data_IF_185470669788
#
_entry.id   IF_185470669788
#
_cell.length_a   1.000
_cell.length_b   1.000
_cell.length_c   1.000
_cell.angle_alpha   90.00
_cell.angle_beta   90.00
_cell.angle_gamma   90.00
#
_symmetry.space_group_name_H-M   'P 1'
#
loop_
_entity.id
_entity.type
_entity.pdbx_description
1 polymer ?
#
# COMPACT_ATOMS: atom_id res chain seq x y z
N UNK A 1 33.68 33.54 1.37
CA UNK A 1 32.47 32.12 1.73
C UNK A 1 31.43 32.84 1.96
N UNK A 2 30.15 32.68 0.64
CA UNK A 2 29.12 33.97 0.67
C UNK A 2 28.27 32.88 1.65
N UNK A 3 27.26 33.66 2.28
CA UNK A 3 26.36 33.07 3.18
C UNK A 3 25.36 31.41 2.73
N UNK A 4 24.82 32.11 0.76
CA UNK A 4 25.14 30.92 0.18
C UNK A 4 25.20 29.68 0.19
N UNK A 5 26.84 29.80 -0.18
CA UNK A 5 27.69 28.70 0.34
C UNK A 5 27.70 27.85 1.52
N UNK A 6 27.48 28.69 2.43
CA UNK A 6 27.50 28.10 3.88
C UNK A 6 26.14 27.42 4.00
N UNK A 7 25.10 27.63 3.57
CA UNK A 7 23.98 27.30 3.43
C UNK A 7 23.55 25.64 2.27
N UNK A 8 24.12 26.22 1.16
CA UNK A 8 24.43 24.60 0.50
C UNK A 8 25.07 23.93 1.15
N UNK A 9 26.23 24.14 1.80
CA UNK A 9 26.86 22.71 2.66
C UNK A 9 26.17 22.32 3.67
N UNK A 10 25.05 23.20 4.45
CA UNK A 10 24.40 22.45 5.51
C UNK A 10 23.59 21.43 4.92
N UNK A 11 22.52 22.12 3.82
CA UNK A 11 21.30 21.50 2.96
C UNK A 11 22.17 20.19 2.27
N UNK A 12 23.23 20.08 1.84
CA UNK A 12 23.75 18.79 1.12
C UNK A 12 24.49 17.84 2.39
N UNK A 13 25.29 18.43 3.90
CA UNK A 13 25.23 17.47 4.54
C UNK A 13 24.04 16.78 5.04
N UNK A 14 22.81 17.22 5.32
CA UNK A 14 21.89 17.27 6.16
C UNK A 14 20.77 16.46 4.83
N UNK A 15 21.14 16.37 3.74
CA UNK A 15 20.13 15.93 2.37
C UNK A 15 19.49 14.85 3.03
N UNK A 16 19.81 13.82 3.67
CA UNK A 16 18.81 12.90 3.86
C UNK A 16 17.98 12.95 4.98
N UNK A 17 18.08 13.92 6.31
CA UNK A 17 17.32 14.20 6.80
C UNK A 17 16.29 14.90 6.76
N UNK A 18 16.36 15.76 5.51
CA UNK A 18 15.60 16.84 4.82
C UNK A 18 14.76 16.53 3.78
N UNK A 19 15.16 15.29 2.99
CA UNK A 19 14.66 14.30 2.44
C UNK A 19 13.05 13.48 3.34
N UNK A 20 13.57 12.99 4.25
CA UNK A 20 12.74 12.24 5.54
C UNK A 20 12.03 13.20 6.11
N UNK A 21 12.12 14.08 6.42
CA UNK A 21 11.65 15.17 7.22
C UNK A 21 10.43 15.75 6.18
N UNK A 22 10.98 16.00 5.07
CA UNK A 22 9.35 16.78 4.04
C UNK A 22 8.80 15.49 3.60
N UNK A 23 8.98 14.39 3.03
CA UNK A 23 8.33 13.18 3.10
C UNK A 23 7.44 13.51 4.22
N UNK A 24 7.90 12.93 5.83
CA UNK A 24 7.23 12.66 7.18
C UNK A 24 6.21 13.69 7.09
N UNK A 25 6.32 14.79 7.05
CA UNK A 25 5.56 16.02 7.45
C UNK A 25 4.31 16.42 6.12
N UNK A 26 4.77 15.82 4.73
CA UNK A 26 4.01 16.01 3.98
C UNK A 26 2.76 15.11 4.18
N UNK A 27 3.48 13.53 4.22
CA UNK A 27 2.71 12.69 4.15
C UNK A 27 1.62 12.33 5.88
N UNK A 28 2.29 12.81 6.93
CA UNK A 28 1.84 12.96 8.11
C UNK A 28 0.53 14.55 8.03
N UNK A 29 0.61 15.13 6.86
CA UNK A 29 -0.75 15.99 6.76
C UNK A 29 -1.74 15.39 5.74
N UNK A 30 -1.33 14.57 4.73
CA UNK A 30 -2.11 14.54 4.03
C UNK A 30 -3.41 13.41 4.68
N UNK A 31 -2.59 12.33 5.90
CA UNK A 31 -3.34 11.96 6.73
C UNK A 31 -4.26 12.51 7.40
N UNK A 32 -4.22 13.34 8.13
CA UNK A 32 -4.42 15.00 9.25
C UNK A 32 -5.86 15.00 8.24
N UNK A 33 -5.67 15.71 6.69
CA UNK A 33 -6.88 15.93 5.82
C UNK A 33 -7.12 15.40 5.54
N UNK A 34 -7.18 14.04 5.38
CA UNK A 34 -8.65 12.95 5.61
C UNK A 34 -9.33 12.48 5.96
N UNK A 35 -10.39 12.43 5.91
CA UNK A 35 -12.10 12.58 6.63
C UNK A 35 -12.07 11.04 7.04
N UNK A 36 -12.78 10.52 7.16
CA UNK A 36 -13.75 8.87 7.79
C UNK A 36 -14.65 9.58 6.00
N UNK A 37 -14.32 8.30 5.66
CA UNK A 37 -15.50 7.90 4.33
C UNK A 37 -15.69 6.86 4.26
N UNK A 38 -16.94 6.52 3.34
CA UNK A 38 -17.66 5.69 3.01
C UNK A 38 -17.51 4.15 4.16
N UNK A 39 -17.00 2.94 3.65
CA UNK A 39 -16.73 1.78 4.84
C UNK A 39 -16.63 2.47 5.84
N UNK A 40 -15.10 3.31 6.37
CA UNK A 40 -15.46 3.85 7.66
C UNK A 40 -16.18 3.81 8.70
N UNK A 41 -17.23 4.75 8.61
CA UNK A 41 -18.61 4.95 8.85
C UNK A 41 -19.24 3.63 9.64
N UNK A 42 -18.92 2.62 8.60
CA UNK A 42 -19.89 1.01 9.36
C UNK A 42 -18.79 0.14 10.52
N UNK A 43 -17.68 0.99 10.22
CA UNK A 43 -16.77 0.10 11.33
C UNK A 43 -16.92 1.14 12.79
N UNK A 44 -17.17 2.50 12.17
CA UNK A 44 -16.86 3.01 13.73
C UNK A 44 -17.76 3.38 14.57
N UNK A 45 -17.63 3.40 15.93
CA UNK A 45 -18.86 3.08 17.36
C UNK A 45 -19.56 4.91 16.71
N UNK A 46 -21.00 4.30 17.16
CA UNK A 46 -22.22 5.30 17.07
C UNK A 46 -21.85 6.55 17.28
N UNK A 47 -22.09 7.65 16.00
CA UNK A 47 -21.63 8.90 16.94
C UNK A 47 -21.86 9.53 18.68
N UNK A 48 -20.94 10.10 18.99
CA UNK A 48 -21.16 10.35 20.05
C UNK A 48 -20.54 9.09 21.44
N UNK A 49 -20.13 7.46 20.96
CA UNK A 49 -20.68 6.54 21.77
C UNK A 49 -18.74 7.00 22.15
N UNK A 50 -18.72 6.21 23.59
CA UNK A 50 -17.37 5.73 23.59
C UNK A 50 -16.16 5.12 22.66
N UNK A 51 -15.36 5.50 22.28
CA UNK A 51 -14.74 4.97 21.54
C UNK A 51 -13.66 3.54 22.72
N UNK A 52 -14.50 2.11 22.65
CA UNK A 52 -13.81 1.08 23.34
C UNK A 52 -13.49 0.21 22.73
N UNK A 53 -11.48 0.71 22.57
CA UNK A 53 -11.13 -0.57 22.01
C UNK A 53 -11.00 -1.87 23.29
N UNK A 54 -11.45 -3.07 22.97
CA UNK A 54 -11.41 -3.77 24.27
C UNK A 54 -10.55 -4.90 22.96
N UNK A 55 -9.38 -5.51 23.31
CA UNK A 55 -8.94 -6.90 22.84
C UNK A 55 -9.91 -7.87 21.63
N UNK A 56 -10.74 -8.32 22.46
CA UNK A 56 -11.79 -9.33 22.61
C UNK A 56 -12.78 -8.86 21.21
N UNK A 57 -13.27 -7.38 22.11
CA UNK A 57 -14.17 -7.03 20.50
C UNK A 57 -13.31 -6.74 19.11
N UNK A 58 -12.27 -6.16 19.24
CA UNK A 58 -11.29 -6.30 17.90
C UNK A 58 -11.39 -7.41 17.59
N UNK A 59 -11.08 -8.82 18.06
CA UNK A 59 -11.02 -10.19 17.83
C UNK A 59 -12.45 -10.52 17.04
N UNK A 60 -13.06 -10.10 18.23
CA UNK A 60 -15.00 -10.48 17.75
C UNK A 60 -15.29 -9.92 15.93
N UNK A 61 -14.81 -8.92 16.09
CA UNK A 61 -15.21 -7.69 14.38
C UNK A 61 -14.33 -8.67 13.63
N UNK A 62 -12.96 -9.23 14.08
CA UNK A 62 -12.47 -9.33 12.83
C UNK A 62 -12.87 -10.95 12.37
N UNK A 63 -13.34 -11.56 13.25
CA UNK A 63 -14.02 -12.88 12.85
C UNK A 63 -15.32 -12.90 12.32
N UNK A 64 -16.05 -12.13 12.48
CA UNK A 64 -17.69 -11.64 12.33
C UNK A 64 -17.22 -11.43 10.24
N UNK A 65 -16.33 -10.23 10.46
CA UNK A 65 -15.61 -10.36 8.68
C UNK A 65 -15.09 -11.17 8.24
N UNK A 66 -14.45 -11.93 8.64
CA UNK A 66 -14.24 -13.37 8.35
C UNK A 66 -15.35 -13.82 8.15
N UNK A 67 -16.36 -14.62 8.56
CA UNK A 67 -16.93 -15.70 8.08
C UNK A 67 -18.20 -14.48 7.52
N UNK A 68 -18.41 -13.59 7.14
CA UNK A 68 -19.58 -13.22 6.84
C UNK A 68 -19.36 -12.47 5.49
N UNK A 69 -17.66 -11.92 5.61
CA UNK A 69 -17.47 -11.10 4.31
C UNK A 69 -16.33 -11.18 3.61
N UNK A 70 -14.98 -11.42 4.16
CA UNK A 70 -13.85 -12.15 3.17
C UNK A 70 -12.81 -12.89 4.30
N UNK A 71 -11.74 -13.54 3.55
CA UNK A 71 -10.80 -13.95 4.01
C UNK A 71 -9.56 -13.15 5.00
N UNK A 72 -9.75 -11.48 5.11
CA UNK A 72 -8.77 -10.86 5.30
C UNK A 72 -8.45 -10.34 6.93
N UNK A 73 -8.16 -11.27 7.64
CA UNK A 73 -8.22 -11.65 9.06
C UNK A 73 -7.20 -10.33 9.77
N UNK A 74 -6.47 -10.42 8.85
CA UNK A 74 -5.47 -9.66 9.42
C UNK A 74 -5.92 -7.60 9.17
N UNK A 75 -6.43 -7.49 8.14
CA UNK A 75 -7.23 -6.22 7.56
C UNK A 75 -8.11 -5.41 8.39
N UNK A 76 -9.04 -6.66 8.77
CA UNK A 76 -10.00 -6.32 9.52
C UNK A 76 -10.04 -6.04 10.99
N UNK A 77 -8.44 -7.08 12.11
CA UNK A 77 -7.86 -6.30 12.85
C UNK A 77 -7.38 -4.93 13.02
N UNK A 78 -7.16 -4.83 11.87
CA UNK A 78 -6.63 -3.59 11.51
C UNK A 78 -7.44 -2.60 11.76
N UNK A 79 -8.59 -2.48 11.10
CA UNK A 79 -9.68 -1.68 10.99
C UNK A 79 -10.19 -1.47 11.85
N UNK A 80 -10.84 -2.86 13.04
CA UNK A 80 -11.26 -2.54 14.38
C UNK A 80 -10.55 -1.93 14.69
N UNK A 81 -9.22 -2.04 15.33
CA UNK A 81 -8.40 -1.32 15.96
C UNK A 81 -8.20 0.06 15.70
N UNK A 82 -7.96 0.64 14.29
CA UNK A 82 -7.87 2.17 14.29
C UNK A 82 -9.38 2.84 14.27
N UNK A 83 -10.60 2.25 13.83
CA UNK A 83 -11.62 2.56 14.62
C UNK A 83 -11.72 3.01 15.78
N UNK A 84 -11.46 2.28 16.61
CA UNK A 84 -11.08 2.30 17.73
C UNK A 84 -10.30 3.28 18.63
N UNK A 85 -9.96 3.51 18.18
CA UNK A 85 -8.61 4.48 18.35
C UNK A 85 -9.03 6.34 18.07
N UNK A 86 -8.62 7.33 18.80
CA UNK A 86 -8.21 8.37 18.10
C UNK A 86 -7.73 9.12 16.91
N UNK A 87 -8.25 9.89 15.81
CA UNK A 87 -8.10 9.81 14.63
C UNK A 87 -6.35 10.00 14.60
N UNK A 88 -6.21 11.15 15.60
CA UNK A 88 -4.69 11.59 15.21
C UNK A 88 -3.71 10.86 15.53
N UNK A 89 -4.01 9.22 16.41
CA UNK A 89 -3.01 8.39 16.82
C UNK A 89 -3.08 6.94 15.36
N UNK A 90 -4.31 7.09 14.81
CA UNK A 90 -4.49 6.60 13.52
C UNK A 90 -3.36 7.48 12.50
N UNK A 91 -3.45 8.94 12.13
CA UNK A 91 -2.56 9.56 11.40
C UNK A 91 -1.04 9.14 11.71
N UNK A 92 -0.70 9.02 12.27
CA UNK A 92 0.73 9.03 13.36
C UNK A 92 0.97 8.00 13.00
N UNK A 93 0.60 6.82 13.14
CA UNK A 93 0.62 5.06 13.16
C UNK A 93 0.65 5.13 11.60
N UNK A 94 -0.25 5.24 10.75
CA UNK A 94 -0.95 5.59 9.09
C UNK A 94 0.66 6.05 8.35
N UNK A 95 1.27 7.17 9.04
CA UNK A 95 2.72 7.76 8.11
C UNK A 95 3.94 6.52 9.08
N UNK A 96 3.67 5.71 10.33
CA UNK A 96 4.81 5.19 10.13
C UNK A 96 4.49 3.95 9.50
N UNK A 97 3.59 3.08 9.11
CA UNK A 97 3.73 1.85 8.47
C UNK A 97 4.14 2.27 6.94
N UNK A 98 3.99 3.73 6.73
CA UNK A 98 4.51 4.17 5.15
C UNK A 98 6.15 3.91 5.24
N UNK A 99 6.49 4.84 6.08
CA UNK A 99 7.82 4.75 6.76
C UNK A 99 8.71 3.53 6.63
N UNK A 100 7.64 2.62 7.54
CA UNK A 100 8.10 1.09 7.05
C UNK A 100 8.15 0.05 5.88
N UNK A 101 7.02 0.30 5.08
CA UNK A 101 7.11 -0.55 4.33
C UNK A 101 8.54 0.22 2.61
N UNK A 102 7.90 1.75 3.09
CA UNK A 102 9.01 2.14 1.54
C UNK A 102 10.75 1.74 2.49
N UNK A 103 10.88 1.83 3.88
CA UNK A 103 12.28 1.22 3.88
C UNK A 103 12.56 0.29 3.81
N UNK A 104 11.50 -1.11 3.87
CA UNK A 104 11.69 -2.10 3.26
C UNK A 104 12.20 -2.27 2.06
N UNK A 105 11.17 -1.47 1.22
CA UNK A 105 11.45 -1.72 -0.18
C UNK A 105 12.89 -0.97 -0.78
N UNK A 106 13.59 -0.13 0.26
CA UNK A 106 14.52 0.57 -0.23
C UNK A 106 15.93 -0.55 0.44
N UNK A 107 15.66 -1.16 1.28
CA UNK A 107 16.43 -2.15 2.00
C UNK A 107 16.58 -3.58 0.80
N UNK A 108 15.04 -4.04 0.61
CA UNK A 108 15.19 -5.01 -0.71
C UNK A 108 15.92 -4.46 -2.05
N UNK A 109 15.61 -3.31 -2.32
CA UNK A 109 16.95 -2.61 -3.15
C UNK A 109 17.93 -2.56 -3.72
N UNK A 110 18.26 -1.57 -2.45
CA UNK A 110 19.68 -1.47 -2.06
C UNK A 110 20.63 -2.52 -2.07
N UNK A 111 20.11 -4.17 -1.35
CA UNK A 111 20.78 -5.23 -1.08
C UNK A 111 21.70 -4.67 0.28
N UNK A 112 23.08 -5.42 -0.25
CA UNK A 112 24.35 -4.87 -0.07
C UNK A 112 25.66 -3.61 -0.88
N UNK A 113 24.77 -2.86 -1.26
CA UNK A 113 25.05 -1.68 -1.79
C UNK A 113 24.81 -0.48 -1.04
N UNK A 114 26.16 0.41 -0.83
CA UNK A 114 26.14 1.30 -0.10
C UNK A 114 24.67 2.47 -0.28
N UNK A 115 24.16 3.20 1.13
CA UNK A 115 23.14 4.40 1.01
C UNK A 115 22.90 5.07 -0.04
N UNK A 116 21.72 5.14 -1.08
CA UNK A 116 21.93 6.05 -2.21
C UNK A 116 20.41 6.87 -1.93
N UNK A 117 20.57 8.19 -2.10
CA UNK A 117 19.67 9.02 -1.53
C UNK A 117 18.45 8.92 -3.09
N UNK A 118 18.85 9.28 -4.17
CA UNK A 118 19.03 9.34 -5.47
C UNK A 118 17.64 7.76 -5.60
N UNK A 119 18.09 6.63 -4.85
CA UNK A 119 17.50 5.38 -4.98
C UNK A 119 15.97 5.68 -3.96
N UNK A 120 16.39 5.89 -2.88
CA UNK A 120 15.08 6.02 -1.90
C UNK A 120 13.92 7.15 -2.48
N UNK A 121 14.97 8.33 -2.76
CA UNK A 121 13.54 9.86 -3.70
C UNK A 121 13.19 8.95 -4.45
N UNK A 122 13.71 7.85 -5.73
CA UNK A 122 13.02 7.37 -7.27
C UNK A 122 12.03 6.50 -6.02
N UNK A 123 12.05 5.61 -5.35
CA UNK A 123 11.35 4.70 -4.37
C UNK A 123 9.92 6.11 -4.49
N UNK A 124 9.75 6.72 -3.74
CA UNK A 124 8.71 7.63 -3.51
C UNK A 124 8.30 8.06 -4.84
N UNK A 125 8.66 8.46 -6.03
CA UNK A 125 8.26 9.17 -6.78
C UNK A 125 7.51 8.02 -7.78
N UNK A 126 7.67 6.32 -7.47
CA UNK A 126 7.98 5.48 -8.58
C UNK A 126 6.08 5.37 -7.77
N UNK A 127 5.80 5.12 -6.45
CA UNK A 127 5.15 4.80 -6.18
C UNK A 127 4.17 6.10 -6.26
N UNK A 128 4.38 7.39 -5.77
CA UNK A 128 3.45 8.29 -6.19
C UNK A 128 2.85 8.67 -7.59
N UNK A 129 3.76 7.86 -8.42
CA UNK A 129 3.39 7.88 -10.13
C UNK A 129 2.12 6.80 -10.29
N UNK A 130 2.67 5.96 -10.00
CA UNK A 130 2.36 4.37 -10.40
C UNK A 130 1.20 3.84 -9.59
N UNK A 131 1.50 4.33 -8.46
CA UNK A 131 0.53 3.46 -7.36
C UNK A 131 -0.90 3.96 -8.12
N UNK A 132 -1.79 2.86 -8.62
CA UNK A 132 -3.79 3.76 -8.58
C UNK A 132 -4.25 3.83 -7.38
N UNK A 133 -5.29 4.74 -6.78
CA UNK A 133 -5.88 5.28 -6.10
C UNK A 133 -5.27 5.52 -4.65
N UNK A 134 -4.11 6.26 -5.23
CA UNK A 134 -3.13 6.32 -3.78
C UNK A 134 -3.55 7.02 -2.71
N UNK A 135 -4.85 7.54 -2.13
CA UNK A 135 -5.19 7.83 -1.31
C UNK A 135 -6.07 7.14 -0.83
N UNK A 136 -6.83 6.10 -1.68
CA UNK A 136 -7.53 5.15 -1.26
C UNK A 136 -6.57 3.73 -0.51
N UNK A 137 -5.24 3.85 -0.80
CA UNK A 137 -4.40 2.80 -0.13
C UNK A 137 -3.37 3.29 0.68
N UNK A 138 -3.50 4.36 0.76
CA UNK A 138 -2.26 4.75 1.85
C UNK A 138 -3.37 5.99 2.95
N UNK A 139 -4.07 6.69 2.79
CA UNK A 139 -4.84 7.83 3.67
C UNK A 139 -5.95 6.98 4.23
N UNK A 140 -7.29 6.36 3.35
CA UNK A 140 -8.26 5.76 3.67
C UNK A 140 -7.97 4.81 5.10
N UNK A 141 -9.05 4.78 5.50
CA UNK A 141 -8.82 4.16 7.10
C UNK A 141 -9.13 2.66 6.61
N UNK A 142 -10.28 1.93 6.26
CA UNK A 142 -10.27 0.82 5.60
C UNK A 142 -9.44 0.54 4.64
N UNK A 143 -9.07 1.58 3.41
CA UNK A 143 -8.03 0.91 2.50
C UNK A 143 -6.88 0.78 2.89
N UNK A 144 -6.13 1.67 3.74
CA UNK A 144 -5.01 1.49 4.49
C UNK A 144 -4.22 0.36 5.11
N UNK A 145 -5.93 0.08 6.03
CA UNK A 145 -5.64 -1.54 6.60
C UNK A 145 -5.84 -2.68 5.63
N UNK A 146 -6.26 -2.21 4.75
CA UNK A 146 -6.44 -3.27 3.56
C UNK A 146 -4.81 -3.44 3.02
N UNK A 147 -4.33 -2.29 2.75
CA UNK A 147 -3.17 -2.22 1.58
C UNK A 147 -1.87 -2.26 2.19
N UNK A 148 -2.13 -0.64 2.86
CA UNK A 148 -0.28 -0.40 3.54
C UNK A 148 0.12 -1.22 4.79
N UNK A 149 -0.79 -1.45 5.88
CA UNK A 149 -0.73 -1.92 6.65
C UNK A 149 -0.33 -3.67 6.83
N UNK A 150 -0.54 -4.42 5.98
CA UNK A 150 -0.37 -5.74 5.71
C UNK A 150 0.82 -5.73 4.54
N UNK A 151 1.70 -4.58 4.41
CA UNK A 151 2.24 -4.95 3.15
C UNK A 151 3.55 -5.02 3.92
N UNK A 152 4.07 -4.07 5.10
CA UNK A 152 5.30 -4.67 5.55
C UNK A 152 5.40 -5.55 6.03
N UNK A 153 4.63 -6.64 6.86
CA UNK A 153 4.80 -8.41 6.75
C UNK A 153 5.16 -8.85 5.69
N UNK A 154 4.84 -8.81 4.11
CA UNK A 154 4.59 -9.66 3.36
C UNK A 154 6.18 -8.84 2.58
N UNK A 155 6.68 -7.60 2.81
CA UNK A 155 7.96 -7.00 2.64
C UNK A 155 9.03 -7.68 3.33
N UNK A 156 8.86 -7.72 4.67
CA UNK A 156 9.79 -8.73 5.78
C UNK A 156 9.72 -9.23 5.46
N UNK A 157 9.43 -10.57 5.19
CA UNK A 157 9.53 -11.90 4.53
C UNK A 157 10.65 -12.20 3.15
N UNK A 158 9.74 -11.10 2.16
CA UNK A 158 10.93 -10.95 0.96
C UNK A 158 12.35 -10.15 1.60
N UNK A 159 12.53 -9.30 2.26
CA UNK A 159 13.47 -9.13 2.44
C UNK A 159 14.40 -10.23 3.25
N UNK A 160 13.85 -11.00 3.97
CA UNK A 160 14.67 -11.90 4.55
C UNK A 160 15.03 -13.08 3.74
N UNK A 161 13.88 -13.38 2.97
CA UNK A 161 14.26 -14.60 2.02
C UNK A 161 15.78 -13.83 1.23
N UNK A 162 15.19 -12.21 0.13
CA UNK A 162 16.74 -11.90 -0.14
C UNK A 162 17.72 -11.66 0.73
N UNK A 163 18.01 -11.45 1.77
CA UNK A 163 19.25 -11.28 2.55
C UNK A 163 20.22 -13.01 2.64
N UNK A 164 19.24 -13.57 3.14
CA UNK A 164 19.58 -14.72 2.92
C UNK A 164 20.70 -15.62 2.05
N UNK A 165 20.60 -15.12 0.90
CA UNK A 165 20.81 -15.31 -0.53
C UNK A 165 22.70 -14.54 0.05
N UNK A 166 22.86 -14.07 0.55
CA UNK A 166 23.93 -13.70 0.83
C UNK A 166 24.68 -13.27 2.32
N UNK A 167 23.86 -13.67 3.06
CA UNK A 167 24.06 -13.74 4.74
C UNK A 167 23.74 -14.99 5.55
N UNK A 168 23.65 -16.09 4.86
CA UNK A 168 22.77 -16.90 5.53
C UNK A 168 23.64 -17.91 6.85
N UNK A 169 24.47 -17.32 7.03
CA UNK A 169 25.84 -17.44 7.94
C UNK A 169 25.03 -16.94 9.41
N UNK A 170 24.36 -15.87 9.33
CA UNK A 170 23.90 -14.58 10.18
C UNK A 170 23.28 -15.35 11.73
N UNK A 171 23.08 -14.64 12.69
CA UNK A 171 22.50 -14.87 13.83
C UNK A 171 20.78 -15.17 13.57
N UNK A 172 20.20 -14.42 12.47
CA UNK A 172 19.21 -14.21 12.37
C UNK A 172 18.26 -15.91 11.89
N UNK A 173 19.08 -16.27 11.13
CA UNK A 173 18.79 -17.56 10.21
C UNK A 173 19.37 -19.25 10.95
N UNK A 174 19.60 -18.68 12.51
CA UNK A 174 19.76 -19.66 13.45
C UNK A 174 18.22 -20.28 13.48
N UNK A 175 17.82 -21.64 14.21
CA UNK A 175 17.01 -22.57 14.45
C UNK A 175 15.93 -21.60 15.48
N UNK A 176 16.61 -21.17 16.67
CA UNK A 176 15.57 -20.75 17.17
C UNK A 176 14.87 -19.08 17.01
N UNK A 177 14.66 -18.57 15.66
CA UNK A 177 14.21 -17.95 14.89
C UNK A 177 13.28 -18.15 14.06
N UNK A 178 13.19 -19.82 14.16
CA UNK A 178 12.10 -20.43 13.24
C UNK A 178 10.87 -20.35 13.76
N UNK A 179 10.36 -19.93 14.91
CA UNK A 179 8.90 -19.22 15.65
C UNK A 179 8.76 -17.83 14.70
N UNK A 180 9.35 -16.71 14.92
CA UNK A 180 8.98 -15.89 14.52
C UNK A 180 9.12 -15.47 13.41
N UNK A 181 9.86 -16.18 11.98
CA UNK A 181 9.95 -16.50 11.02
C UNK A 181 8.35 -16.94 10.37
N UNK A 182 7.99 -18.19 11.09
CA UNK A 182 6.98 -18.56 10.92
C UNK A 182 5.95 -18.04 11.30
N UNK A 183 5.83 -17.26 12.46
CA UNK A 183 5.01 -15.98 12.49
C UNK A 183 4.10 -14.95 11.85
N UNK A 184 5.49 -14.24 11.14
CA UNK A 184 5.87 -13.51 9.91
C UNK A 184 5.06 -13.97 8.89
N UNK A 185 5.64 -15.02 8.58
CA UNK A 185 4.81 -16.08 7.32
C UNK A 185 3.65 -16.03 7.49
N UNK A 186 3.08 -16.55 8.65
CA UNK A 186 1.70 -16.58 8.66
C UNK A 186 0.70 -15.32 8.71
N UNK A 187 1.58 -13.94 9.45
CA UNK A 187 0.75 -12.90 8.98
C UNK A 187 0.82 -12.34 7.77
N UNK A 188 1.87 -12.33 7.05
CA UNK A 188 2.00 -12.17 5.54
C UNK A 188 1.40 -12.71 4.91
N UNK A 189 0.98 -13.95 4.58
CA UNK A 189 0.21 -14.94 4.02
C UNK A 189 -1.90 -14.64 4.18
N UNK A 190 -1.94 -14.04 5.17
CA UNK A 190 -3.13 -13.26 6.10
C UNK A 190 -3.43 -12.16 4.88
N UNK A 191 -2.40 -11.67 4.40
CA UNK A 191 -2.43 -10.33 4.22
C UNK A 191 -3.88 -9.94 3.01
N UNK A 192 -3.85 -9.53 1.52
CA UNK A 192 -4.66 -9.69 0.72
C UNK A 192 -4.31 -10.56 -0.54
N UNK A 193 -5.85 -11.23 -1.02
CA UNK A 193 -5.35 -12.30 -1.64
C UNK A 193 -4.26 -12.20 -3.01
N UNK A 194 -3.91 -11.05 -3.54
CA UNK A 194 -2.91 -11.02 -4.50
C UNK A 194 -1.37 -10.67 -4.06
N UNK A 195 -1.67 -9.86 -2.77
CA UNK A 195 -0.43 -9.60 -2.38
C UNK A 195 0.22 -10.80 -1.85
N UNK A 196 -0.45 -11.57 -1.23
CA UNK A 196 0.14 -12.65 -0.77
C UNK A 196 0.53 -13.80 -1.59
N UNK A 197 -0.27 -13.82 -2.65
CA UNK A 197 -0.26 -15.10 -3.88
C UNK A 197 1.03 -14.63 -4.55
N UNK A 198 1.47 -12.79 -4.74
CA UNK A 198 2.58 -12.70 -5.32
C UNK A 198 4.07 -13.32 -4.52
N UNK A 199 3.67 -13.03 -3.68
CA UNK A 199 4.83 -13.05 -2.26
C UNK A 199 5.57 -14.59 -2.07
N UNK A 200 4.29 -15.31 -2.32
CA UNK A 200 4.38 -17.11 -1.66
C UNK A 200 5.24 -17.18 -3.43
N UNK A 201 4.82 -16.82 -4.65
CA UNK A 201 5.65 -17.20 -5.89
C UNK A 201 7.11 -16.56 -5.45
N UNK A 202 7.60 -15.61 -5.24
CA UNK A 202 8.56 -14.76 -5.11
C UNK A 202 9.43 -16.16 -3.83
N UNK A 203 8.81 -16.21 -2.79
CA UNK A 203 9.61 -17.09 -1.74
C UNK A 203 9.58 -18.45 -2.62
N UNK A 204 9.41 -18.93 -3.08
CA UNK A 204 8.62 -20.26 -3.89
C UNK A 204 10.36 -20.20 -4.69
N UNK A 205 10.22 -19.30 -5.57
CA UNK A 205 11.71 -18.79 -6.77
C UNK A 205 12.86 -18.56 -5.67
N UNK A 206 12.77 -17.98 -4.85
CA UNK A 206 13.82 -17.81 -3.63
C UNK A 206 14.16 -19.09 -3.60
N UNK A 207 13.79 -20.02 -3.06
CA UNK A 207 13.69 -21.61 -2.28
C UNK A 207 14.72 -22.09 -4.03
N UNK A 208 14.05 -22.14 -5.00
CA UNK A 208 15.03 -22.58 -6.07
C UNK A 208 16.32 -22.19 -5.75
N UNK A 209 16.06 -20.73 -6.42
CA UNK A 209 17.53 -19.99 -6.75
C UNK A 209 18.38 -20.16 -5.89
N UNK A 210 18.41 -20.56 -3.98
CA UNK A 210 18.95 -21.12 -3.01
C UNK A 210 19.60 -22.42 -3.55
N UNK A 211 18.82 -23.33 -3.56
CA UNK A 211 19.08 -24.84 -4.16
C UNK A 211 19.51 -24.81 -5.19
N UNK A 212 19.32 -24.19 -6.44
CA UNK A 212 19.73 -24.70 -7.35
C UNK A 212 20.96 -23.79 -8.14
N UNK A 213 20.91 -22.43 -8.27
CA UNK A 213 21.73 -21.69 -8.56
C UNK A 213 22.90 -20.93 -7.23
N UNK A 214 22.55 -21.09 -6.40
CA UNK A 214 23.57 -20.99 -5.08
C UNK A 214 24.47 -21.87 -4.32
N UNK A 215 23.21 -22.94 -4.81
CA UNK A 215 23.82 -24.12 -4.19
C UNK A 215 24.12 -24.45 -2.88
N UNK A 216 22.61 -23.48 -1.73
CA UNK A 216 23.59 -23.50 -0.41
C UNK A 216 22.06 -23.92 0.19
N UNK A 217 22.60 -24.72 1.60
CA UNK A 217 21.64 -25.60 2.33
C UNK A 217 20.71 -24.37 3.04
N UNK A 218 19.21 -24.79 2.59
CA UNK A 218 18.23 -23.49 3.26
C UNK A 218 17.83 -24.03 4.72
N UNK A 219 17.90 -22.96 5.58
CA UNK A 219 18.06 -23.38 6.86
C UNK A 219 16.26 -23.00 7.55
N UNK A 220 16.71 -23.71 8.37
CA UNK A 220 14.62 -24.13 9.51
C UNK A 220 14.23 -22.63 9.43
N UNK A 221 14.42 -21.59 10.07
CA UNK A 221 13.76 -20.36 9.51
C UNK A 221 12.98 -19.99 8.26
N UNK A 222 13.80 -20.18 6.81
CA UNK A 222 13.60 -19.92 5.67
C UNK A 222 12.30 -20.81 5.80
N UNK A 223 12.23 -22.18 6.01
CA UNK A 223 11.54 -23.21 6.02
C UNK A 223 10.23 -22.83 6.49
N UNK A 224 10.63 -22.88 8.06
CA UNK A 224 9.12 -22.26 9.25
C UNK A 224 8.25 -20.89 8.12
N UNK A 225 9.36 -19.86 7.81
CA UNK A 225 8.81 -18.71 6.94
C UNK A 225 7.92 -19.15 6.15
N UNK A 226 8.35 -19.80 4.81
CA UNK A 226 7.56 -20.08 3.76
C UNK A 226 6.01 -20.98 4.07
N UNK A 227 6.13 -21.80 5.36
CA UNK A 227 5.18 -22.71 5.78
C UNK A 227 4.07 -22.12 6.33
N UNK A 228 4.69 -20.82 7.12
CA UNK A 228 3.68 -20.02 7.89
C UNK A 228 3.17 -19.29 7.01
N UNK A 229 3.60 -18.77 5.71
CA UNK A 229 3.03 -17.97 4.57
C UNK A 229 1.72 -18.85 4.05
N UNK A 230 2.50 -20.29 3.52
CA UNK A 230 1.06 -20.94 2.60
C UNK A 230 0.08 -21.58 3.70
N UNK A 231 0.12 -21.59 5.01
CA UNK A 231 -0.82 -21.43 6.31
C UNK A 231 -1.54 -20.71 6.39
N UNK A 232 -0.97 -19.37 6.13
CA UNK A 232 -2.05 -18.08 6.59
C UNK A 232 -2.53 -17.85 4.90
N UNK A 233 -1.75 -17.65 3.88
CA UNK A 233 -2.64 -17.72 2.36
C UNK A 233 -3.98 -18.68 2.36
N UNK A 234 -3.58 -19.96 2.64
CA UNK A 234 -4.95 -21.17 3.06
C UNK A 234 -6.21 -20.45 3.52
N UNK A 235 -6.01 -20.16 4.88
CA UNK A 235 -6.63 -18.94 5.67
C UNK A 235 -7.23 -18.08 5.03
N UNK A 236 -6.45 -17.34 4.49
CA UNK A 236 -7.40 -16.25 3.89
C UNK A 236 -8.01 -17.29 2.48
N UNK A 237 -7.52 -17.47 1.94
CA UNK A 237 -8.30 -18.31 0.77
C UNK A 237 -9.28 -19.02 0.91
N UNK A 238 -9.71 -20.16 1.76
CA UNK A 238 -11.17 -20.82 2.15
C UNK A 238 -11.65 -20.10 3.18
N UNK A 239 -11.58 -18.80 3.48
CA UNK A 239 -12.55 -18.05 4.27
C UNK A 239 -13.57 -18.33 4.25
N UNK A 240 -14.62 -18.39 5.13
CA UNK A 240 -16.47 -18.70 4.50
C UNK A 240 -16.71 -17.54 3.96
N UNK A 241 -16.07 -16.81 4.40
CA UNK A 241 -17.03 -14.84 3.64
C UNK A 241 -16.61 -14.67 2.59
N UNK A 242 -15.66 -15.35 2.08
CA UNK A 242 -15.17 -15.57 0.34
C UNK A 242 -16.37 -16.19 -0.29
N UNK A 243 -16.80 -16.96 0.27
CA UNK A 243 -18.16 -17.90 -0.67
C UNK A 243 -19.24 -16.50 -0.72
N UNK A 244 -19.62 -16.34 0.49
CA UNK A 244 -20.55 -15.42 0.61
C UNK A 244 -20.61 -14.30 0.01
N UNK A 245 -19.18 -13.49 -0.39
CA UNK A 245 -19.22 -12.70 -1.24
C UNK A 245 -19.03 -12.83 -2.11
N UNK A 246 -18.35 -13.68 -2.99
CA UNK A 246 -18.95 -14.49 -4.61
C UNK A 246 -20.09 -14.67 -4.77
N UNK A 247 -21.08 -14.97 -3.63
CA UNK A 247 -22.42 -15.40 -4.31
C UNK A 247 -22.84 -14.02 -4.21
N UNK A 248 -23.04 -12.91 -4.06
CA UNK A 248 -23.56 -11.77 -3.85
C UNK A 248 -22.57 -10.70 -5.02
N UNK A 249 -21.92 -11.39 -5.54
CA UNK A 249 -21.19 -10.59 -6.69
C UNK A 249 -21.53 -10.96 -8.18
N UNK A 250 -21.84 -9.85 -9.06
CA UNK A 250 -21.84 -10.31 -10.32
C UNK A 250 -20.03 -10.81 -11.09
N UNK A 251 -20.28 -11.33 -11.65
CA UNK A 251 -19.07 -12.53 -12.42
C UNK A 251 -19.14 -11.22 -13.44
N UNK A 252 -18.15 -11.03 -13.82
CA UNK A 252 -17.49 -10.21 -15.54
C UNK A 252 -16.86 -11.87 -15.98
N UNK A 253 -17.58 -12.06 -17.54
CA UNK A 253 -16.81 -12.44 -18.62
C UNK A 253 -14.99 -13.03 -18.26
N UNK A 254 -14.54 -13.99 -18.21
CA UNK A 254 -13.29 -13.94 -18.10
C UNK A 254 -12.05 -13.20 -19.12
N UNK A 255 -13.01 -13.16 -20.21
CA UNK A 255 -11.98 -12.71 -21.37
C UNK A 255 -12.26 -11.65 -21.54
N UNK A 256 -13.28 -10.39 -20.70
CA UNK A 256 -13.42 -9.30 -20.81
C UNK A 256 -12.42 -8.95 -19.09
N UNK A 257 -12.27 -9.92 -17.98
CA UNK A 257 -11.56 -9.42 -17.37
C UNK A 257 -9.76 -9.61 -17.63
N UNK A 258 -9.68 -10.59 -18.43
CA UNK A 258 -8.23 -10.48 -18.73
C UNK A 258 -8.07 -9.18 -20.07
N UNK A 259 -9.06 -8.73 -20.55
CA UNK A 259 -8.36 -7.66 -21.18
C UNK A 259 -8.62 -6.20 -20.42
N UNK A 260 -9.54 -6.14 -19.40
CA UNK A 260 -9.49 -5.01 -18.23
C UNK A 260 -7.69 -4.82 -17.25
N UNK A 261 -7.36 -6.65 -17.00
CA UNK A 261 -5.67 -6.63 -16.55
C UNK A 261 -5.05 -6.15 -17.41
N UNK A 262 -5.35 -6.58 -18.73
CA UNK A 262 -3.83 -6.15 -19.63
C UNK A 262 -4.08 -4.52 -20.22
N UNK A 263 -5.17 -3.96 -20.13
CA UNK A 263 -5.34 -2.62 -19.62
C UNK A 263 -4.55 -2.04 -18.52
N UNK A 264 -4.86 -2.26 -17.27
CA UNK A 264 -4.38 -1.70 -16.32
C UNK A 264 -2.96 -1.75 -15.91
N UNK A 265 -2.06 -3.26 -16.60
CA UNK A 265 -0.86 -3.14 -16.25
C UNK A 265 -0.05 -2.26 -17.56
N UNK A 266 -0.51 -1.94 -18.35
CA UNK A 266 -0.41 -0.78 -19.44
C UNK A 266 -0.46 0.52 -18.81
N UNK A 267 -1.65 0.84 -17.95
CA UNK A 267 -1.23 1.97 -17.30
C UNK A 267 -0.70 2.00 -16.69
N UNK A 268 -0.97 1.23 -15.57
CA UNK A 268 -0.18 1.20 -14.06
C UNK A 268 1.43 0.84 -13.80
N UNK A 269 1.87 -0.56 -14.39
CA UNK A 269 3.05 -1.34 -14.24
C UNK A 269 3.39 -0.61 -16.17
N UNK A 270 2.82 -0.47 -16.83
CA UNK A 270 3.70 0.12 -18.06
C UNK A 270 5.33 0.77 -17.84
N UNK A 271 4.73 2.01 -17.40
CA UNK A 271 6.23 3.17 -17.06
C UNK A 271 7.01 1.99 -16.45
N UNK A 272 6.88 1.18 -15.64
CA UNK A 272 7.55 0.44 -14.67
C UNK A 272 8.20 -0.73 -15.45
N UNK A 273 7.47 -1.08 -16.39
CA UNK A 273 7.84 -2.01 -17.14
C UNK A 273 9.14 -1.64 -18.35
N UNK A 274 9.12 -0.90 -19.28
CA UNK A 274 9.94 -0.15 -19.81
C UNK A 274 10.92 0.23 -19.13
N UNK A 275 11.01 1.05 -18.02
CA UNK A 275 12.14 1.06 -17.26
C UNK A 275 12.64 0.44 -16.20
N UNK A 276 11.76 -1.27 -16.46
CA UNK A 276 12.64 -2.56 -16.06
C UNK A 276 13.84 -2.73 -17.26
N UNK A 277 13.35 -2.65 -18.22
CA UNK A 277 13.78 -3.61 -19.65
C UNK A 277 14.87 -2.87 -20.16
N UNK A 278 15.05 -0.75 -19.51
CA UNK A 278 15.76 -0.26 -20.14
C UNK A 278 16.98 -0.54 -18.53
N UNK A 279 16.28 -0.97 -17.64
CA UNK A 279 17.66 -1.24 -16.49
C UNK A 279 18.34 -2.93 -16.90
N UNK A 280 17.63 -3.29 -17.23
CA UNK A 280 18.06 -4.77 -17.84
C UNK A 280 18.76 -4.84 -18.85
N UNK A 281 18.61 -4.10 -19.89
CA UNK A 281 20.00 -3.98 -20.70
C UNK A 281 21.56 -3.19 -20.97
N UNK A 282 20.94 -2.41 -19.64
CA UNK A 282 22.24 -1.46 -19.16
C UNK A 282 22.97 -2.53 -18.27
N UNK A 283 22.03 -3.32 -17.59
CA UNK A 283 23.27 -4.20 -16.45
C UNK A 283 23.51 -5.11 -17.39
N UNK A 284 23.21 -5.78 -18.53
CA UNK A 284 23.38 -6.72 -19.53
C UNK A 284 24.68 -6.30 -20.03
N UNK A 285 24.61 -5.33 -20.52
CA UNK A 285 25.87 -4.94 -21.18
C UNK A 285 27.02 -4.76 -20.61
N UNK A 286 26.90 -4.33 -19.26
CA UNK A 286 28.24 -4.57 -18.44
C UNK A 286 29.37 -5.54 -18.06
N UNK A 287 30.27 -5.46 -18.37
CA UNK A 287 31.44 -7.30 -18.05
C UNK A 287 31.21 -7.46 -16.79
N UNK A 288 30.96 -6.88 -16.09
CA UNK A 288 30.91 -7.15 -14.58
C UNK A 288 29.30 -8.12 -14.63
N UNK A 289 28.60 -8.27 -15.44
CA UNK A 289 27.33 -8.40 -15.19
C UNK A 289 27.05 -9.50 -14.53
N UNK A 290 26.08 -8.94 -12.81
CA UNK A 290 25.93 -10.09 -11.88
C UNK A 290 24.74 -10.61 -12.17
N UNK A 291 24.72 -11.98 -12.54
CA UNK A 291 23.59 -12.61 -13.41
C UNK A 291 22.32 -13.13 -11.60
N UNK A 292 22.98 -13.07 -10.42
CA UNK A 292 22.70 -13.02 -9.57
C UNK A 292 21.32 -12.18 -9.46
N UNK A 293 21.70 -10.73 -9.75
CA UNK A 293 21.25 -9.89 -9.42
C UNK A 293 19.64 -9.77 -10.45
N UNK A 294 20.08 -10.18 -11.60
CA UNK A 294 18.93 -10.18 -12.96
C UNK A 294 18.06 -11.33 -12.49
N UNK A 295 18.34 -12.16 -11.71
CA UNK A 295 18.01 -13.61 -11.81
C UNK A 295 16.78 -12.81 -10.35
N UNK A 296 17.43 -11.97 -9.25
CA UNK A 296 16.68 -11.45 -8.09
C UNK A 296 15.35 -10.38 -8.48
N UNK A 297 15.91 -9.72 -9.69
CA UNK A 297 14.83 -8.63 -10.13
C UNK A 297 13.78 -9.93 -10.83
N UNK A 298 14.01 -10.45 -11.50
CA UNK A 298 12.82 -11.40 -12.57
C UNK A 298 12.14 -11.94 -11.31
N UNK A 299 12.68 -12.79 -10.18
CA UNK A 299 11.87 -13.36 -9.50
C UNK A 299 10.66 -12.16 -9.23
N UNK A 300 11.01 -10.57 -8.73
CA UNK A 300 9.94 -9.40 -8.40
C UNK A 300 8.84 -9.71 -9.79
N UNK A 301 9.60 -9.57 -10.76
CA UNK A 301 8.90 -9.33 -11.86
C UNK A 301 7.58 -10.36 -12.02
N UNK A 302 8.18 -11.56 -12.18
CA UNK A 302 7.59 -12.55 -11.69
C UNK A 302 6.38 -12.62 -10.50
N UNK A 303 6.73 -11.57 -9.77
CA UNK A 303 5.66 -11.70 -8.70
C UNK A 303 4.49 -11.01 -8.98
N UNK A 304 4.61 -10.02 -9.85
CA UNK A 304 4.05 -8.70 -10.21
C UNK A 304 3.31 -9.28 -10.84
N UNK A 305 3.69 -10.25 -12.04
CA UNK A 305 3.05 -10.95 -12.96
C UNK A 305 1.98 -12.12 -12.55
N UNK A 306 2.41 -12.69 -11.70
CA UNK A 306 1.11 -13.44 -10.83
C UNK A 306 0.29 -12.57 -10.29
N UNK A 307 0.70 -11.43 -9.39
CA UNK A 307 -0.01 -10.75 -8.32
C UNK A 307 -1.34 -10.20 -9.49
N UNK A 308 -0.98 -9.96 -10.30
CA UNK A 308 -1.41 -9.20 -11.23
C UNK A 308 -2.87 -9.79 -11.92
N UNK A 309 -2.16 -11.20 -12.58
CA UNK A 309 -3.03 -12.31 -13.08
C UNK A 309 -3.94 -13.20 -11.99
N UNK A 310 -3.67 -13.36 -10.74
CA UNK A 310 -4.08 -13.92 -9.92
C UNK A 310 -5.93 -13.23 -9.97
N UNK A 311 -6.17 -11.98 -10.02
CA UNK A 311 -7.30 -11.33 -9.81
C UNK A 311 -8.20 -11.56 -11.20
N UNK A 312 -7.53 -12.30 -12.14
CA UNK A 312 -8.69 -13.34 -12.59
C UNK A 312 -9.73 -14.22 -12.04
N UNK A 313 -8.91 -14.52 -10.99
CA UNK A 313 -10.07 -15.61 -10.46
C UNK A 313 -11.01 -14.55 -9.25
N UNK A 314 -10.88 -13.27 -8.83
CA UNK A 314 -11.64 -12.49 -7.81
C UNK A 314 -12.97 -12.15 -9.55
N UNK A 315 -14.00 -11.57 -8.24
CA UNK A 315 -15.38 -11.44 -9.55
C UNK A 315 -15.09 -9.66 -9.79
N UNK A 316 -14.64 -8.46 -8.99
CA UNK A 316 -13.84 -7.98 -9.84
C UNK A 316 -12.47 -7.10 -9.23
N UNK A 317 -11.68 -6.33 -9.77
CA UNK A 317 -10.47 -5.84 -9.78
C UNK A 317 -10.65 -4.43 -9.66
N UNK A 318 -11.29 -3.69 -8.60
CA UNK A 318 -10.35 -2.10 -8.39
C UNK A 318 -9.17 -2.17 -8.28
N UNK A 319 -9.17 -0.76 -9.38
CA UNK A 319 -7.53 -0.02 -9.26
C UNK A 319 -6.69 -0.53 -8.16
N UNK A 320 -7.42 0.15 -6.90
CA UNK A 320 -6.80 0.25 -5.67
C UNK A 320 -5.51 -1.10 -5.67
N UNK A 321 -6.18 -2.65 -6.01
CA UNK A 321 -5.45 -3.67 -6.00
C UNK A 321 -4.31 -4.03 -6.47
N UNK A 322 -3.72 -3.03 -7.38
CA UNK A 322 -2.69 -2.86 -8.34
C UNK A 322 -1.36 -2.10 -7.46
N UNK A 323 -1.47 -1.90 -6.45
CA UNK A 323 -0.87 -1.39 -5.74
C UNK A 323 0.49 -2.48 -5.28
N UNK A 324 0.15 -3.44 -4.72
CA UNK A 324 1.36 -4.77 -4.71
C UNK A 324 1.51 -4.77 -6.22
N UNK A 325 1.67 -4.86 -7.36
CA UNK A 325 1.92 -5.39 -8.21
C UNK A 325 3.32 -4.46 -8.50
N UNK A 326 2.32 -3.01 -8.53
CA UNK A 326 3.52 -1.71 -8.69
C UNK A 326 4.27 -1.83 -7.70
N UNK A 327 4.34 -2.14 -6.11
CA UNK A 327 5.62 -2.27 -5.62
C UNK A 327 6.97 -3.43 -5.70
N UNK A 328 5.83 -4.61 -6.27
CA UNK A 328 7.16 -5.78 -6.90
C UNK A 328 8.14 -4.81 -8.02
N UNK A 329 7.18 -4.63 -8.56
CA UNK A 329 8.06 -3.79 -10.21
C UNK A 329 8.61 -2.32 -9.56
N UNK A 330 8.54 -2.05 -8.92
CA UNK A 330 9.33 -1.21 -8.26
C UNK A 330 10.56 -1.51 -7.02
N UNK A 331 10.46 -2.94 -6.39
CA UNK A 331 11.60 -3.32 -5.96
C UNK A 331 12.45 -4.19 -7.43
N UNK A 332 12.04 -4.67 -8.53
CA UNK A 332 12.79 -5.33 -9.42
C UNK A 332 13.63 -3.91 -9.96
N UNK A 333 13.20 -3.41 -10.57
CA UNK A 333 13.87 -1.82 -10.91
C UNK A 333 14.85 -1.17 -9.91
N UNK A 334 14.57 -1.69 -8.99
CA UNK A 334 15.37 -0.71 -7.76
C UNK A 334 16.30 -1.63 -7.58
N UNK A 335 16.56 -2.90 -7.61
CA UNK A 335 17.73 -3.71 -7.13
C UNK A 335 18.28 -3.49 -8.53
N UNK A 336 18.00 -3.43 -10.32
CA UNK A 336 18.88 -3.05 -11.38
C UNK A 336 19.45 -1.79 -11.08
N UNK A 337 18.83 -0.78 -10.55
CA UNK A 337 19.17 0.49 -10.47
C UNK A 337 20.53 0.31 -9.42
N UNK A 338 20.33 0.25 -8.58
CA UNK A 338 21.00 -0.18 -7.26
C UNK A 338 22.64 -0.78 -7.64
N UNK A 339 22.59 -1.68 -9.17
CA UNK A 339 24.08 -1.96 -9.22
C UNK A 339 24.26 -1.50 -10.24
N UNK A 340 23.74 -0.21 -11.03
CA UNK A 340 23.78 0.32 -12.03
C UNK A 340 24.32 1.90 -11.71
N UNK A 341 24.02 2.51 -10.66
CA UNK A 341 24.56 3.13 -9.86
C UNK A 341 25.68 3.11 -9.77
N UNK A 342 26.37 2.28 -8.84
CA UNK A 342 27.88 1.55 -8.33
C UNK A 342 28.90 2.27 -9.52
N UNK A 343 28.14 2.00 -11.02
CA UNK A 343 29.49 2.09 -11.84
C UNK A 343 29.23 2.73 -12.95
N UNK A 344 28.16 3.99 -12.88
CA UNK A 344 27.80 5.18 -13.38
C UNK A 344 29.14 6.17 -13.47
N UNK A 345 29.35 6.86 -14.23
CA UNK A 345 30.36 7.83 -14.50
C UNK A 345 29.89 9.12 -13.40
N UNK A 346 30.99 9.82 -12.98
CA UNK A 346 30.92 10.55 -12.03
C UNK A 346 29.77 11.92 -12.51
N UNK A 347 29.77 12.29 -14.23
CA UNK A 347 28.94 13.12 -14.77
C UNK A 347 27.29 12.59 -14.97
N UNK A 348 27.11 11.13 -15.66
CA UNK A 348 25.71 10.57 -15.65
C UNK A 348 25.47 10.57 -14.51
N UNK A 349 25.75 10.25 -13.17
CA UNK A 349 25.29 10.01 -11.77
C UNK A 349 24.80 11.38 -11.34
N UNK A 350 25.77 12.67 -12.02
CA UNK A 350 25.08 13.91 -11.33
C UNK A 350 23.69 14.63 -12.22
N UNK A 351 23.77 13.90 -13.92
CA UNK A 351 22.71 13.89 -14.59
C UNK A 351 21.51 13.12 -13.73
N UNK A 352 21.28 11.81 -13.48
CA UNK A 352 20.16 11.00 -12.70
C UNK A 352 19.66 11.59 -11.79
N UNK A 353 20.92 12.25 -10.90
CA UNK A 353 20.41 13.54 -9.26
C UNK A 353 19.89 14.20 -9.13
N UNK A 354 19.83 15.13 -10.54
CA UNK A 354 19.23 16.60 -10.90
C UNK A 354 18.29 16.06 -11.44
N UNK A 355 17.84 14.87 -12.68
CA UNK A 355 16.69 14.23 -12.90
C UNK A 355 16.14 13.99 -11.85
N UNK A 356 15.86 12.91 -10.95
CA UNK A 356 15.33 12.72 -9.58
C UNK A 356 15.15 13.80 -9.06
N UNK A 357 16.03 14.59 -8.69
CA UNK A 357 15.47 16.19 -7.91
C UNK A 357 14.56 16.92 -8.33
N UNK A 358 14.61 17.27 -9.94
CA UNK A 358 13.76 17.63 -10.50
C UNK A 358 11.81 16.93 -10.50
N UNK A 359 11.99 15.70 -11.00
CA UNK A 359 10.72 14.43 -10.44
C UNK A 359 10.57 14.72 -8.81
N UNK A 360 11.53 15.03 -7.38
CA UNK A 360 10.72 15.45 -6.48
C UNK A 360 10.23 16.66 -6.03
N UNK A 361 10.32 17.12 -6.97
CA UNK A 361 10.05 19.12 -6.54
C UNK A 361 8.64 18.72 -7.31
N UNK A 362 8.35 17.89 -8.93
CA UNK A 362 7.24 17.51 -8.90
C UNK A 362 6.18 17.41 -8.31
N UNK A 363 6.94 15.86 -7.83
CA UNK A 363 6.14 15.00 -6.55
C UNK A 363 5.75 16.19 -5.21
N UNK A 364 6.45 16.77 -4.99
CA UNK A 364 6.21 17.63 -3.98
C UNK A 364 4.78 18.87 -4.21
N UNK A 365 5.35 19.44 -5.05
CA UNK A 365 3.60 20.19 -6.00
C UNK A 365 2.85 19.43 -6.06
N UNK A 366 2.52 18.10 -6.39
CA UNK A 366 1.56 17.53 -6.87
C UNK A 366 0.92 17.14 -5.54
N UNK A 367 1.81 16.64 -4.10
CA UNK A 367 1.32 16.47 -3.28
C UNK A 367 0.81 17.28 -2.32
N UNK A 368 1.34 18.79 -2.75
CA UNK A 368 1.09 20.18 -2.25
C UNK A 368 -1.07 19.98 -2.60
N UNK A 369 -1.21 19.91 -4.49
CA UNK A 369 -2.43 19.93 -4.66
C UNK A 369 -3.89 18.89 -4.01
N UNK A 370 -2.71 17.58 -3.72
CA UNK A 370 -3.50 16.97 -2.49
C UNK A 370 -3.83 16.74 -1.77
N UNK A 371 -3.29 18.15 -1.20
CA UNK A 371 -3.73 18.33 0.13
C UNK A 371 -4.62 18.98 0.05
N UNK A 372 -4.49 20.38 -0.90
CA UNK A 372 -5.70 21.29 -1.31
C UNK A 372 -6.68 20.86 -1.17
N UNK A 373 -7.22 19.31 -1.81
CA UNK A 373 -8.41 18.63 -2.41
C UNK A 373 -8.92 18.22 -0.89
N UNK A 374 -7.74 17.40 -0.12
CA UNK A 374 -8.31 16.95 1.08
C UNK A 374 -8.83 17.93 2.19
N UNK A 375 -8.07 18.77 2.05
CA UNK A 375 -8.80 19.81 2.73
C UNK A 375 -9.92 20.30 2.62
N UNK A 376 -10.41 20.75 1.46
CA UNK A 376 -12.08 20.87 0.71
C UNK A 376 -13.16 19.44 0.74
N UNK A 377 -12.64 18.14 0.57
CA UNK A 377 -12.93 17.47 1.20
C UNK A 377 -13.80 17.47 2.61
N UNK A 378 -11.99 17.62 3.72
CA UNK A 378 -12.21 17.82 4.97
C UNK A 378 -13.49 18.91 5.31
N UNK A 379 -13.75 20.14 4.65
CA UNK A 379 -14.22 21.39 5.09
C UNK A 379 -16.07 20.60 4.86
N UNK A 380 -16.05 19.74 3.72
CA UNK A 380 -17.40 19.85 3.12
C UNK A 380 -17.85 18.48 4.18
N UNK A 381 -17.15 17.98 4.26
CA UNK A 381 -17.23 16.43 5.36
C UNK A 381 -17.97 17.28 6.49
N UNK A 382 -16.69 17.86 8.05
CA UNK A 382 -17.20 18.69 8.80
C UNK A 382 -18.78 19.63 8.55
N UNK A 383 -18.95 19.93 7.63
CA UNK A 383 -20.55 21.01 7.49
C UNK A 383 -21.30 19.95 6.82
N UNK A 384 -21.05 19.23 6.09
CA UNK A 384 -22.31 18.07 6.42
C UNK A 384 -22.45 17.44 7.83
N UNK A 385 -21.81 17.56 8.66
CA UNK A 385 -21.68 16.67 10.11
C UNK A 385 -22.05 17.57 10.83
N UNK A 386 -21.89 19.02 11.15
CA UNK A 386 -22.89 19.91 11.81
C UNK A 386 -24.15 19.52 11.26
N UNK A 387 -24.37 19.99 9.42
CA UNK A 387 -25.61 20.12 9.52
C UNK A 387 -27.14 18.58 10.11
N UNK A 388 -26.06 17.61 10.10
CA UNK A 388 -26.80 16.43 10.59
C UNK A 388 -27.39 16.70 12.08
N UNK A 389 -26.21 17.03 12.53
CA UNK A 389 -26.22 17.31 14.01
C UNK A 389 -27.16 18.00 14.38
N UNK A 390 -27.53 19.13 13.73
CA UNK A 390 -28.64 20.11 13.79
C UNK A 390 -29.69 20.28 13.49
N UNK A 391 -29.94 18.95 12.16
CA UNK A 391 -31.10 18.60 11.65
C UNK A 391 -31.77 17.39 13.12
N UNK A 392 -31.00 16.82 13.92
CA UNK A 392 -31.28 15.75 14.57
C UNK A 392 -31.66 16.25 15.92
N UNK A 393 -31.21 17.10 16.20
CA UNK A 393 -31.20 18.20 17.40
C UNK A 393 -32.66 18.88 17.21
N UNK A 394 -32.88 19.18 16.06
CA UNK A 394 -34.40 19.66 15.74
C UNK A 394 -35.63 18.97 15.81
N UNK A 395 -35.17 17.60 15.90
CA UNK A 395 -35.82 15.95 16.13
C UNK A 395 -36.25 15.99 14.16
N UNK A 396 -35.56 16.32 13.35
CA UNK A 396 -35.68 15.65 11.97
C UNK A 396 -35.03 14.74 12.17
N UNK A 397 -35.24 13.50 11.57
CA UNK A 397 -34.75 11.92 11.80
C UNK A 397 -34.70 11.48 10.31
N UNK A 398 -35.08 12.31 9.30
CA UNK A 398 -35.07 11.89 7.68
C UNK A 398 -34.46 12.98 7.10
N UNK A 399 -33.01 13.21 6.59
CA UNK A 399 -32.14 13.87 6.32
C UNK A 399 -32.18 14.30 5.27
N UNK A 400 -31.78 15.19 4.28
CA UNK A 400 -31.20 15.61 2.64
C UNK A 400 -30.48 16.23 3.38
N UNK A 401 -28.98 16.23 2.77
CA UNK A 401 -27.79 16.56 2.71
C UNK A 401 -26.97 16.71 0.95
N UNK A 402 -26.16 18.06 0.96
CA UNK A 402 -25.18 17.88 -0.12
C UNK A 402 -24.28 16.70 0.02
N UNK A 403 -24.28 15.96 -1.33
CA UNK A 403 -22.97 15.23 -1.71
C UNK A 403 -21.94 16.07 -1.84
N UNK A 404 -20.90 15.38 -1.24
CA UNK A 404 -19.33 15.97 -1.73
C UNK A 404 -18.91 15.48 -2.89
N UNK A 405 -18.78 16.98 -3.03
CA UNK A 405 -17.96 17.02 -4.68
C UNK A 405 -16.54 17.88 -4.22
N UNK A 406 -15.90 16.98 -5.67
CA UNK A 406 -14.85 17.63 -6.07
C UNK A 406 -15.41 18.76 -7.21
N UNK A 407 -14.68 20.23 -6.75
CA UNK A 407 -14.42 21.20 -7.21
C UNK A 407 -13.92 21.37 -8.82
N UNK A 408 -12.86 20.42 -8.96
CA UNK A 408 -12.24 20.24 -9.88
C UNK A 408 -11.58 19.12 -10.26
N UNK A 409 -12.45 17.84 -10.93
CA UNK A 409 -12.22 16.31 -10.69
C UNK A 409 -11.20 16.04 -11.76
N UNK A 410 -10.73 16.38 -12.68
CA UNK A 410 -9.68 16.27 -13.27
C UNK A 410 -8.53 16.23 -12.59
N UNK A 411 -7.78 17.14 -11.46
CA UNK A 411 -6.65 17.04 -10.80
C UNK A 411 -5.99 16.28 -10.35
N UNK A 412 -6.47 15.61 -9.16
CA UNK A 412 -5.86 15.02 -8.45
C UNK A 412 -6.44 13.28 -8.06
N UNK A 413 -6.02 12.38 -8.50
CA UNK A 413 -6.27 11.17 -8.65
C UNK A 413 -5.49 10.22 -6.98
N UNK A 414 -4.92 11.54 -6.22
CA UNK A 414 -4.55 11.16 -4.92
C UNK A 414 -4.83 11.20 -3.40
N UNK A 415 -6.36 12.15 -3.71
CA UNK A 415 -7.29 12.04 -2.50
C UNK A 415 -7.88 10.53 -1.94
N UNK A 416 -8.42 10.42 -1.17
CA UNK A 416 -8.91 9.09 -0.49
C UNK A 416 -9.91 9.39 -1.15
N UNK A 417 -11.02 10.31 -1.63
CA UNK A 417 -12.23 10.13 -2.20
C UNK A 417 -12.43 9.78 -3.37
N UNK A 418 -11.17 10.19 -4.47
CA UNK A 418 -11.44 9.64 -5.93
C UNK A 418 -11.77 8.61 -6.05
N UNK A 419 -12.49 7.93 -6.97
CA UNK A 419 -13.07 6.34 -7.21
C UNK A 419 -13.95 6.33 -6.01
N UNK A 420 -14.11 6.54 -4.69
CA UNK A 420 -15.12 6.07 -3.74
C UNK A 420 -16.80 6.65 -4.36
N UNK A 421 -17.34 6.23 -3.83
CA UNK A 421 -18.89 6.26 -3.52
C UNK A 421 -19.07 7.23 -2.50
N UNK A 422 -20.45 8.24 -3.03
CA UNK A 422 -20.76 8.74 -1.34
C UNK A 422 -21.85 8.69 -1.51
N UNK A 423 -23.04 9.12 -0.35
CA UNK A 423 -24.54 9.31 -0.60
C UNK A 423 -25.13 9.64 -2.10
N UNK A 424 -26.10 8.92 -1.78
CA UNK A 424 -27.09 9.01 -2.99
C UNK A 424 -28.06 9.46 -2.52
N UNK A 425 -28.80 10.00 -3.54
CA UNK A 425 -30.72 9.92 -3.79
C UNK A 425 -31.78 9.22 -2.84
N UNK A 426 -30.87 8.04 -3.32
CA UNK A 426 -31.91 6.78 -3.01
C UNK A 426 -31.61 6.22 -1.35
N UNK A 427 -32.37 6.41 -0.39
CA UNK A 427 -31.85 6.13 1.49
C UNK A 427 -31.70 4.22 1.29
N UNK A 428 -31.68 3.76 0.60
CA UNK A 428 -31.29 2.37 0.57
C UNK A 428 -30.21 2.18 0.28
N UNK A 429 -29.47 3.05 -0.67
CA UNK A 429 -28.38 2.96 -0.32
C UNK A 429 -27.18 2.60 0.44
N UNK A 430 -26.49 1.55 0.17
CA UNK A 430 -25.47 1.05 1.40
C UNK A 430 -24.86 1.96 2.03
N UNK A 431 -23.87 3.19 1.44
CA UNK A 431 -23.46 4.14 2.27
C UNK A 431 -24.37 4.97 3.34
N UNK A 432 -25.55 5.41 2.59
CA UNK A 432 -26.88 6.11 3.14
C UNK A 432 -27.00 5.67 4.56
N UNK A 433 -27.75 4.39 4.41
CA UNK A 433 -27.94 3.24 5.67
C UNK A 433 -26.82 3.35 6.77
N UNK A 434 -25.18 3.14 6.39
CA UNK A 434 -24.16 3.11 7.38
C UNK A 434 -23.94 4.46 7.80
N UNK A 435 -24.24 5.68 7.24
CA UNK A 435 -23.86 7.30 7.58
C UNK A 435 -25.39 6.73 8.58
N UNK A 436 -26.44 6.73 8.01
CA UNK A 436 -27.60 6.65 8.90
C UNK A 436 -27.79 6.52 10.49
N UNK A 437 -26.86 5.00 10.26
CA UNK A 437 -27.09 3.99 11.46
C UNK A 437 -26.06 4.59 12.75
N UNK A 438 -24.71 5.02 11.89
CA UNK A 438 -23.94 6.01 12.27
C UNK A 438 -23.89 7.79 13.09
N UNK A 439 -24.65 8.10 12.47
CA UNK A 439 -25.59 9.07 13.56
C UNK A 439 -26.58 8.40 14.33
N UNK A 440 -27.08 7.78 14.28
CA UNK A 440 -28.96 7.44 14.66
C UNK A 440 -29.90 8.22 14.28
N UNK A 441 -30.23 8.44 12.93
CA UNK A 441 -30.64 8.93 12.45
C UNK A 441 -32.19 7.87 11.64
N UNK A 442 -32.94 8.05 10.57
CA UNK A 442 -33.57 7.07 10.13
C UNK A 442 -33.21 6.75 9.09
N UNK A 443 -33.12 8.16 7.97
CA UNK A 443 -32.73 8.17 7.02
C UNK A 443 -31.68 9.52 6.29
N UNK A 444 -30.36 9.11 5.51
CA UNK A 444 -29.72 9.93 4.96
C UNK A 444 -29.83 9.93 3.90
N UNK A 445 -30.12 11.25 3.03
CA UNK A 445 -30.40 10.95 1.59
C UNK A 445 -29.46 12.31 1.08
N UNK A 446 -28.40 12.28 -0.19
CA UNK A 446 -28.13 12.90 -0.94
C UNK A 446 -28.49 13.96 -1.74
N UNK A 447 -28.67 15.26 -1.75
CA UNK A 447 -28.99 16.37 -2.63
C UNK A 447 -27.81 16.63 -4.04
N UNK A 448 -28.30 16.08 -5.05
CA UNK A 448 -27.23 17.04 -6.32
C UNK A 448 -27.42 18.90 -5.68
N UNK A 449 -26.60 19.25 -5.41
CA UNK A 449 -26.18 21.16 -5.17
C UNK A 449 -26.75 21.77 -5.89
#
# INVERSE_FOLDING_TARGET
MGAVDKFLRVVYRRRWALTVAILCISFLAMNVLTPYIADDYGNLPKYAAERTTSLAGIINTAQESYQNWGGRFVASLFTALFAGIPAYIFDFLNTLAYFLATALIYLICKGDHPHNLVLYAGIHIMLWICVPDYGQVMFWLCGSANYLWTTPSILGMLYLFRRYGYCYEKALYKPIFGIFTFLLGLIAGCGMENSSAGMIVALTLYLFYFRFYLKIKIRLPIICGYIGSLIGFSFLVFAPGNRERLNASEDLPLLFKFFVINYYWIMFAGILSVLFVVLFFACKHRENCCNKLILQAGIFVLSAVFSAYCMLAAPTSPERTWFITCVYMVCANGILFSRINTEMSGHVRKGVALFTAGLFIMMFVSMMDTMIYSYEITVQTRERERYILEQKSQGHMDITTPVITHKYPLRSHHDALTGLSDIQTDPSYWINQVLADYYGVHSITGSSG
#
